data_IF_445721295649
#
_entry.id   IF_445721295649
#
_cell.length_a   1.000
_cell.length_b   1.000
_cell.length_c   1.000
_cell.angle_alpha   90.00
_cell.angle_beta   90.00
_cell.angle_gamma   90.00
#
_symmetry.space_group_name_H-M   'P 1'
#
loop_
_entity.id
_entity.type
_entity.pdbx_description
1 polymer ?
#
# COMPACT_ATOMS: atom_id res chain seq x y z
N UNK A 1 -18.71 9.68 -38.08
CA UNK A 1 -18.82 7.90 -38.51
C UNK A 1 -18.94 7.18 -37.50
N UNK A 2 -19.59 6.63 -37.11
CA UNK A 2 -20.39 5.76 -35.72
C UNK A 2 -19.57 4.71 -35.92
N UNK A 3 -18.99 3.82 -34.00
CA UNK A 3 -18.49 2.89 -34.16
C UNK A 3 -18.88 2.11 -32.84
N UNK A 4 -20.17 1.96 -33.21
CA UNK A 4 -20.89 1.23 -31.85
C UNK A 4 -20.03 0.09 -32.03
N UNK A 5 -20.16 -0.18 -30.54
CA UNK A 5 -19.55 -1.62 -30.01
C UNK A 5 -20.24 -2.42 -29.53
N UNK A 6 -20.63 -3.48 -30.28
CA UNK A 6 -21.91 -4.78 -29.86
C UNK A 6 -21.69 -5.39 -28.86
N UNK A 7 -21.77 -4.83 -27.81
CA UNK A 7 -21.50 -6.45 -26.25
C UNK A 7 -22.72 -7.40 -26.96
N UNK A 8 -21.77 -9.03 -26.93
CA UNK A 8 -22.73 -9.71 -27.35
C UNK A 8 -22.20 -10.66 -26.44
N UNK A 9 -22.52 -11.35 -25.07
CA UNK A 9 -22.61 -11.72 -24.47
C UNK A 9 -23.84 -12.35 -24.48
N UNK A 10 -23.85 -14.32 -24.44
CA UNK A 10 -24.50 -15.60 -23.82
C UNK A 10 -25.14 -15.10 -22.57
N UNK A 11 -26.59 -15.47 -22.19
CA UNK A 11 -27.15 -15.72 -21.07
C UNK A 11 -26.99 -17.64 -20.93
N UNK A 12 -26.17 -18.17 -20.04
CA UNK A 12 -26.51 -19.04 -19.72
C UNK A 12 -27.15 -19.07 -17.97
N UNK A 13 -28.39 -19.96 -18.32
CA UNK A 13 -28.92 -19.53 -17.02
C UNK A 13 -28.62 -20.73 -16.38
N UNK A 14 -28.29 -19.99 -14.87
CA UNK A 14 -27.68 -21.34 -13.80
C UNK A 14 -29.46 -21.14 -12.97
N UNK A 15 -29.89 -22.07 -13.00
CA UNK A 15 -30.71 -21.89 -12.11
C UNK A 15 -30.59 -22.58 -10.63
N UNK A 16 -30.92 -22.20 -10.09
CA UNK A 16 -30.45 -22.49 -8.38
C UNK A 16 -31.31 -21.82 -7.43
N UNK A 17 -32.28 -22.59 -7.23
CA UNK A 17 -33.28 -22.88 -5.75
C UNK A 17 -32.59 -23.60 -4.58
N UNK A 18 -32.97 -22.53 -3.54
CA UNK A 18 -32.47 -23.26 -2.15
C UNK A 18 -31.69 -23.33 -1.23
N UNK A 19 -31.38 -22.54 -0.20
CA UNK A 19 -30.65 -22.73 0.88
C UNK A 19 -30.52 -21.28 1.44
N UNK A 20 -32.05 -20.73 2.15
CA UNK A 20 -32.13 -19.58 3.71
C UNK A 20 -31.79 -20.58 4.39
N UNK A 21 -30.47 -20.38 5.17
CA UNK A 21 -30.75 -20.81 6.61
C UNK A 21 -30.46 -19.50 7.26
N UNK A 22 -31.50 -18.48 8.02
CA UNK A 22 -31.42 -17.73 8.84
C UNK A 22 -30.99 -17.62 10.12
N UNK A 23 -29.60 -17.71 10.20
CA UNK A 23 -29.18 -17.51 11.63
C UNK A 23 -29.30 -16.30 12.61
N UNK A 24 -30.59 -15.93 13.00
CA UNK A 24 -30.71 -15.03 13.97
C UNK A 24 -29.63 -15.36 14.78
N UNK A 25 -29.03 -14.22 15.56
CA UNK A 25 -28.76 -14.13 16.75
C UNK A 25 -28.60 -12.91 17.20
N UNK A 26 -29.72 -12.96 18.31
CA UNK A 26 -29.80 -11.28 18.93
C UNK A 26 -28.57 -10.59 19.23
N UNK A 27 -27.41 -9.46 18.83
CA UNK A 27 -26.64 -9.28 20.40
C UNK A 27 -27.44 -7.98 21.27
N UNK A 28 -27.02 -8.69 22.58
CA UNK A 28 -27.22 -8.56 23.89
C UNK A 28 -26.64 -6.80 23.99
N UNK A 29 -27.50 -5.99 24.08
CA UNK A 29 -26.93 -5.08 24.28
C UNK A 29 -27.29 -4.63 26.19
N UNK A 30 -25.81 -4.20 26.69
CA UNK A 30 -25.70 -4.65 27.86
C UNK A 30 -25.60 -2.93 28.29
N UNK A 31 -27.20 -2.91 29.24
CA UNK A 31 -27.13 -2.05 29.75
C UNK A 31 -25.79 -1.17 31.34
N UNK A 32 -25.49 0.06 31.30
CA UNK A 32 -24.80 0.09 32.33
C UNK A 32 -26.05 1.30 32.95
N UNK A 33 -26.41 0.40 34.67
CA UNK A 33 -27.46 1.98 35.09
C UNK A 33 -26.30 2.53 35.91
N UNK A 34 -26.09 3.87 36.39
CA UNK A 34 -25.77 4.85 37.25
C UNK A 34 -25.78 6.50 37.49
N UNK A 35 -26.69 7.05 37.44
CA UNK A 35 -26.31 8.19 38.00
C UNK A 35 -27.14 9.31 37.48
N UNK A 36 -27.76 10.21 37.82
CA UNK A 36 -28.71 11.22 37.70
C UNK A 36 -28.36 12.56 36.83
N UNK A 37 -28.98 13.06 36.02
CA UNK A 37 -28.42 14.70 35.39
C UNK A 37 -29.01 15.20 34.38
N UNK A 38 -30.19 15.93 34.55
CA UNK A 38 -30.49 16.81 33.08
C UNK A 38 -31.60 15.88 31.99
N UNK A 39 -32.46 15.92 32.28
CA UNK A 39 -33.50 15.68 30.67
C UNK A 39 -33.19 16.70 29.99
N UNK A 40 -32.82 16.72 28.73
CA UNK A 40 -32.44 17.43 27.39
C UNK A 40 -33.20 16.39 26.71
N UNK A 41 -34.23 16.80 26.40
CA UNK A 41 -35.50 15.48 25.73
C UNK A 41 -34.65 17.05 24.01
N UNK A 42 -34.00 15.59 23.70
CA UNK A 42 -33.38 15.41 21.98
C UNK A 42 -34.79 14.72 21.45
N UNK A 43 -35.06 15.57 21.09
CA UNK A 43 -36.18 15.26 19.65
C UNK A 43 -35.61 14.48 18.74
N UNK A 44 -35.76 13.25 18.81
CA UNK A 44 -34.86 12.29 17.29
C UNK A 44 -35.16 12.75 16.35
N UNK A 45 -34.49 13.96 16.12
CA UNK A 45 -34.23 13.77 14.44
C UNK A 45 -34.68 12.87 13.05
N UNK A 46 -35.35 12.38 13.00
CA UNK A 46 -35.65 10.86 12.38
C UNK A 46 -35.11 11.26 10.94
N UNK A 47 -34.01 11.55 10.58
CA UNK A 47 -33.48 11.80 9.22
C UNK A 47 -33.79 11.04 8.64
N UNK A 48 -34.72 11.78 7.70
CA UNK A 48 -35.45 11.26 6.07
C UNK A 48 -34.20 10.71 5.31
N UNK A 49 -34.78 9.52 5.05
CA UNK A 49 -33.57 9.02 3.76
C UNK A 49 -33.89 9.53 2.49
N UNK A 50 -32.95 10.18 1.69
CA UNK A 50 -33.18 10.71 0.26
C UNK A 50 -34.83 9.22 -0.82
N UNK A 51 -35.19 10.08 -1.18
CA UNK A 51 -36.14 9.20 -1.82
C UNK A 51 -35.24 8.60 -3.29
N UNK A 52 -34.24 9.12 -3.94
CA UNK A 52 -33.60 8.25 -4.46
C UNK A 52 -32.68 6.89 -4.03
N UNK A 53 -32.50 7.11 -2.89
CA UNK A 53 -31.44 6.02 -2.12
C UNK A 53 -32.86 4.88 -1.64
N UNK A 54 -33.49 5.21 -1.11
CA UNK A 54 -34.90 4.44 -0.86
C UNK A 54 -35.14 3.92 -2.09
N UNK A 55 -35.55 3.94 -2.93
CA UNK A 55 -35.61 3.48 -4.19
C UNK A 55 -34.98 2.22 -4.73
N UNK A 56 -33.51 2.91 -4.42
CA UNK A 56 -32.45 1.90 -4.89
C UNK A 56 -32.54 0.89 -3.78
N UNK A 57 -32.81 0.74 -2.55
CA UNK A 57 -32.44 0.04 -1.77
C UNK A 57 -33.56 -1.15 -2.08
N UNK A 58 -34.67 -0.61 -2.24
CA UNK A 58 -35.92 -1.22 -2.72
C UNK A 58 -36.30 -2.23 -4.15
N UNK A 59 -35.64 -1.56 -4.93
CA UNK A 59 -35.33 -2.32 -6.33
C UNK A 59 -34.28 -3.20 -6.03
N UNK A 60 -33.06 -3.11 -5.54
CA UNK A 60 -32.21 -4.40 -5.39
C UNK A 60 -32.16 -5.07 -4.17
N UNK A 61 -33.36 -5.29 -3.45
CA UNK A 61 -33.91 -5.61 -2.41
C UNK A 61 -32.77 -5.81 -1.09
N UNK A 62 -32.27 -4.73 -0.96
CA UNK A 62 -31.03 -4.46 -0.10
C UNK A 62 -31.94 -4.39 1.51
N UNK A 63 -30.96 -4.74 2.46
CA UNK A 63 -31.27 -4.53 4.36
C UNK A 63 -30.31 -4.31 4.58
N UNK A 64 -29.78 -2.73 4.08
CA UNK A 64 -27.87 -2.27 4.45
C UNK A 64 -28.14 -1.94 6.41
N UNK A 65 -27.54 -2.47 6.84
CA UNK A 65 -26.78 -2.44 8.60
C UNK A 65 -26.88 -1.07 8.82
N UNK A 66 -25.94 -0.43 7.92
CA UNK A 66 -25.77 1.29 8.26
C UNK A 66 -26.35 2.09 6.91
N UNK A 67 -26.80 3.26 6.56
CA UNK A 67 -26.98 4.45 5.59
C UNK A 67 -26.13 5.89 5.99
N UNK A 68 -25.07 6.14 5.43
CA UNK A 68 -24.90 7.76 5.01
C UNK A 68 -25.60 8.41 3.97
N UNK A 69 -25.72 9.64 4.15
CA UNK A 69 -26.06 10.39 3.55
C UNK A 69 -25.20 12.03 3.73
N UNK A 70 -25.29 12.66 2.93
CA UNK A 70 -24.74 14.47 2.82
C UNK A 70 -23.22 13.59 3.62
N UNK A 71 -22.20 13.16 2.90
CA UNK A 71 -20.85 13.06 3.24
C UNK A 71 -19.97 14.10 2.76
N UNK A 72 -20.55 14.86 2.76
CA UNK A 72 -19.46 16.68 2.65
C UNK A 72 -20.01 17.16 4.20
N UNK A 73 -20.59 16.92 4.82
CA UNK A 73 -21.02 17.24 6.84
C UNK A 73 -19.86 16.57 6.81
N UNK A 74 -19.33 17.51 8.20
CA UNK A 74 -17.64 16.58 8.93
C UNK A 74 -18.80 15.91 10.40
N UNK A 75 -19.80 16.09 10.80
CA UNK A 75 -20.62 15.42 11.82
C UNK A 75 -20.96 14.22 10.92
N UNK A 76 -21.55 13.80 9.63
CA UNK A 76 -21.52 12.84 8.99
C UNK A 76 -19.93 11.85 9.36
N UNK A 77 -19.32 12.17 9.26
CA UNK A 77 -18.06 11.78 8.86
C UNK A 77 -17.46 10.75 10.11
N UNK A 78 -17.82 12.21 11.15
CA UNK A 78 -17.47 11.76 12.63
C UNK A 78 -18.08 10.48 13.40
N UNK A 79 -19.69 10.19 12.78
CA UNK A 79 -20.72 9.43 12.78
C UNK A 79 -20.39 7.89 12.30
N UNK A 80 -19.57 8.40 11.25
CA UNK A 80 -19.06 6.71 10.18
C UNK A 80 -18.28 6.43 11.19
N UNK A 81 -17.21 7.13 11.38
CA UNK A 81 -16.22 7.09 12.51
C UNK A 81 -16.28 6.08 13.81
N UNK A 82 -17.22 6.45 14.43
CA UNK A 82 -17.97 5.98 15.61
C UNK A 82 -18.78 4.70 15.41
N UNK A 83 -19.35 5.16 14.54
CA UNK A 83 -20.59 3.39 14.23
C UNK A 83 -19.81 2.56 13.50
N UNK A 84 -18.80 2.57 12.92
CA UNK A 84 -17.77 1.29 12.51
C UNK A 84 -16.42 0.69 13.10
N UNK A 85 -16.43 1.83 14.26
CA UNK A 85 -15.29 1.29 15.36
C UNK A 85 -15.43 -0.52 15.67
N UNK A 86 -14.46 -0.79 15.69
CA UNK A 86 -13.95 -2.56 15.86
C UNK A 86 -15.14 -3.46 14.72
N UNK A 87 -15.86 -2.85 13.53
CA UNK A 87 -16.29 -3.44 12.60
C UNK A 87 -15.54 -3.74 11.58
N UNK A 88 -16.18 -5.05 10.67
CA UNK A 88 -15.54 -5.71 9.53
C UNK A 88 -16.34 -5.51 8.67
N UNK A 89 -16.49 -5.52 7.17
CA UNK A 89 -17.85 -6.10 6.65
C UNK A 89 -17.73 -5.19 4.82
N UNK A 90 -18.54 -5.66 4.33
CA UNK A 90 -18.85 -4.83 2.53
C UNK A 90 -19.50 -3.25 3.10
N UNK A 91 -19.08 -2.89 2.43
CA UNK A 91 -19.76 -1.77 1.83
C UNK A 91 -19.62 -1.12 0.40
N UNK A 92 -20.70 0.07 0.32
CA UNK A 92 -21.24 -0.17 -1.07
C UNK A 92 -21.36 1.51 -1.09
N UNK A 93 -20.81 2.22 -2.03
CA UNK A 93 -20.54 3.72 -2.56
C UNK A 93 -21.74 3.88 -3.45
N UNK A 94 -22.83 4.59 -2.99
CA UNK A 94 -23.91 5.16 -4.15
C UNK A 94 -23.96 6.14 -4.72
N UNK A 95 -24.13 6.30 -5.90
CA UNK A 95 -23.95 7.73 -6.69
C UNK A 95 -25.88 7.75 -6.82
N UNK A 96 -26.09 8.65 -5.73
CA UNK A 96 -28.10 9.26 -6.13
C UNK A 96 -28.30 9.88 -7.16
N UNK A 97 -27.35 10.12 -8.23
CA UNK A 97 -28.10 10.49 -9.75
C UNK A 97 -27.97 9.49 -10.74
N UNK A 98 -26.96 8.81 -10.64
CA UNK A 98 -26.96 7.90 -11.86
C UNK A 98 -27.09 6.68 -11.41
N UNK A 99 -27.54 6.21 -10.17
CA UNK A 99 -27.51 5.37 -9.44
C UNK A 99 -26.46 4.25 -9.36
N UNK A 100 -25.35 4.59 -10.16
CA UNK A 100 -24.46 3.76 -10.52
C UNK A 100 -23.36 3.38 -8.80
N UNK A 101 -23.22 2.20 -8.64
CA UNK A 101 -22.68 2.17 -7.24
C UNK A 101 -21.02 1.41 -7.50
N UNK A 102 -20.34 1.07 -6.60
CA UNK A 102 -19.13 0.23 -6.51
C UNK A 102 -18.80 -0.30 -4.81
N UNK A 103 -19.12 -1.15 -4.77
CA UNK A 103 -18.57 -2.19 -4.08
C UNK A 103 -17.06 -2.65 -3.53
N UNK A 104 -17.25 -2.74 -2.10
CA UNK A 104 -15.61 -3.36 -0.99
C UNK A 104 -15.94 -3.97 -0.02
N UNK A 105 -14.91 -4.50 0.72
CA UNK A 105 -14.30 -5.12 1.57
C UNK A 105 -13.86 -4.04 2.35
N UNK A 106 -14.18 -4.17 3.91
CA UNK A 106 -13.32 -3.04 4.53
C UNK A 106 -12.85 -4.47 5.90
N UNK A 107 -11.83 -4.75 6.39
CA UNK A 107 -11.06 -5.40 7.18
C UNK A 107 -11.62 -4.57 8.54
N UNK A 108 -11.55 -4.98 9.70
CA UNK A 108 -11.75 -4.71 11.09
C UNK A 108 -10.76 -3.15 11.70
N UNK A 109 -12.17 -2.08 11.94
CA UNK A 109 -11.52 -0.37 12.40
C UNK A 109 -11.09 -0.17 10.64
N UNK A 110 -11.26 -1.14 9.32
CA UNK A 110 -10.96 -0.04 8.47
C UNK A 110 -12.04 0.71 7.40
N UNK A 111 -13.89 0.57 7.46
CA UNK A 111 -14.29 1.57 7.18
C UNK A 111 -14.52 2.37 6.90
N UNK A 112 -14.09 3.69 7.91
CA UNK A 112 -13.69 4.75 7.59
C UNK A 112 -12.07 5.11 6.76
N UNK A 113 -11.47 4.15 7.09
CA UNK A 113 -10.07 4.06 6.25
C UNK A 113 -10.64 4.47 4.58
N UNK A 114 -11.18 3.59 4.32
CA UNK A 114 -12.04 3.15 2.99
C UNK A 114 -12.95 4.05 2.64
N UNK A 115 -14.01 4.87 3.43
CA UNK A 115 -14.98 5.99 3.37
C UNK A 115 -13.42 7.21 2.97
N UNK A 116 -12.72 7.50 3.30
CA UNK A 116 -12.03 8.56 3.66
C UNK A 116 -11.71 8.67 2.41
N UNK A 117 -10.64 6.80 1.84
CA UNK A 117 -9.74 6.76 0.85
C UNK A 117 -10.10 7.20 -0.46
N UNK A 118 -11.66 6.52 -1.01
CA UNK A 118 -12.53 6.57 -1.58
C UNK A 118 -13.16 7.91 -2.12
N UNK A 119 -13.54 8.44 -1.20
CA UNK A 119 -14.75 9.89 -1.44
C UNK A 119 -13.45 11.03 -1.01
N UNK A 120 -13.11 11.32 -0.17
CA UNK A 120 -12.02 12.24 0.16
C UNK A 120 -10.74 12.34 -0.46
N UNK A 121 -10.06 11.54 0.33
CA UNK A 121 -8.52 11.70 -0.48
C UNK A 121 -8.15 10.96 -1.85
N UNK A 122 -9.13 10.37 -2.07
CA UNK A 122 -8.98 9.68 -3.68
C UNK A 122 -7.82 8.86 -3.79
N UNK A 123 -7.91 8.11 -2.75
CA UNK A 123 -6.39 7.00 -2.96
C UNK A 123 -6.97 5.69 -3.22
N UNK A 124 -8.42 5.43 -3.21
CA UNK A 124 -9.19 4.40 -3.78
C UNK A 124 -9.25 4.50 -5.57
N UNK A 125 -10.61 3.50 -5.82
CA UNK A 125 -11.31 3.57 -7.15
C UNK A 125 -10.89 4.68 -7.99
N UNK A 126 -9.89 4.84 -9.57
CA UNK A 126 -10.20 6.06 -10.06
C UNK A 126 -11.32 6.13 -10.64
N UNK A 127 -12.18 5.16 -11.25
CA UNK A 127 -13.69 5.63 -11.64
C UNK A 127 -14.51 6.58 -10.12
N UNK A 128 -14.37 5.98 -9.05
CA UNK A 128 -15.02 6.41 -8.15
C UNK A 128 -14.89 8.18 -8.15
N UNK A 129 -13.64 8.46 -7.66
CA UNK A 129 -12.75 9.58 -7.91
C UNK A 129 -12.99 10.63 -8.97
N UNK A 130 -13.34 9.84 -10.15
CA UNK A 130 -13.65 10.58 -11.52
C UNK A 130 -15.33 10.92 -11.46
N UNK A 131 -16.52 9.95 -10.97
CA UNK A 131 -17.91 10.20 -10.53
C UNK A 131 -18.14 11.34 -9.40
N UNK A 132 -17.27 11.41 -8.55
CA UNK A 132 -17.43 12.25 -7.21
C UNK A 132 -16.89 13.65 -8.01
N UNK A 133 -16.05 13.97 -8.73
CA UNK A 133 -15.05 14.88 -9.09
C UNK A 133 -16.08 15.47 -10.39
N UNK A 134 -16.94 15.36 -11.22
CA UNK A 134 -18.47 15.45 -11.68
C UNK A 134 -19.65 15.56 -11.05
N UNK A 135 -20.02 14.30 -10.14
CA UNK A 135 -21.17 14.44 -9.59
C UNK A 135 -21.37 15.46 -8.34
N UNK A 136 -20.17 15.72 -7.37
CA UNK A 136 -19.91 16.11 -6.21
C UNK A 136 -20.26 15.18 -5.30
N UNK A 137 -19.25 15.14 -3.64
CA UNK A 137 -19.88 14.36 -2.71
C UNK A 137 -21.21 14.40 -1.88
N UNK A 138 -21.83 15.44 -1.85
CA UNK A 138 -23.04 15.30 -1.75
C UNK A 138 -24.24 14.13 -1.88
N UNK A 139 -24.04 14.39 -3.04
CA UNK A 139 -24.78 13.82 -4.30
C UNK A 139 -24.57 11.98 -3.99
N UNK A 140 -23.68 11.10 -3.19
CA UNK A 140 -22.98 10.01 -3.14
C UNK A 140 -23.64 9.70 -1.09
N UNK A 141 -24.07 8.32 -1.34
CA UNK A 141 -24.30 7.68 -0.50
C UNK A 141 -23.36 6.96 0.26
N UNK A 142 -23.02 5.91 1.31
CA UNK A 142 -22.45 5.67 1.85
C UNK A 142 -23.03 4.16 2.68
N UNK A 143 -23.07 3.22 2.29
CA UNK A 143 -23.58 2.05 3.21
C UNK A 143 -23.16 1.33 3.46
N UNK A 144 -23.09 0.26 4.52
CA UNK A 144 -22.80 -1.16 5.31
C UNK A 144 -23.80 -2.07 4.90
N UNK A 145 -23.47 -2.92 3.69
CA UNK A 145 -24.56 -4.23 3.66
C UNK A 145 -24.35 -5.20 4.40
N UNK A 146 -23.24 -5.57 4.86
CA UNK A 146 -23.21 -6.76 5.71
C UNK A 146 -22.22 -6.67 6.88
N UNK A 147 -21.86 -7.07 7.99
CA UNK A 147 -21.03 -7.28 8.64
C UNK A 147 -20.73 -8.30 8.86
N UNK A 148 -19.30 -8.19 8.75
CA UNK A 148 -18.44 -9.80 9.06
C UNK A 148 -18.06 -9.61 10.88
N UNK A 149 -18.71 -10.74 10.68
CA UNK A 149 -18.98 -11.34 12.62
C UNK A 149 -17.83 -10.96 13.48
N UNK A 150 -16.57 -11.83 12.52
CA UNK A 150 -14.89 -12.07 13.46
C UNK A 150 -14.05 -11.00 13.38
N UNK A 151 -13.21 -10.48 13.99
CA UNK A 151 -11.77 -9.56 14.05
C UNK A 151 -11.33 -10.52 12.55
N UNK A 152 -10.75 -9.57 11.49
CA UNK A 152 -10.17 -10.08 10.20
C UNK A 152 -8.81 -9.96 10.57
N UNK A 153 -8.44 -11.33 10.50
CA UNK A 153 -6.98 -11.65 10.57
C UNK A 153 -6.50 -11.68 9.49
N UNK A 154 -5.16 -13.26 9.29
CA UNK A 154 -4.80 -13.11 7.59
C UNK A 154 -5.45 -14.23 6.98
N UNK A 155 -6.09 -15.29 8.17
CA UNK A 155 -6.40 -16.42 7.41
C UNK A 155 -7.95 -16.43 7.17
N UNK A 156 -8.72 -15.45 7.96
CA UNK A 156 -9.76 -15.60 7.93
C UNK A 156 -10.77 -13.83 6.69
N UNK A 157 -9.12 -13.86 6.16
CA UNK A 157 -9.62 -12.70 5.40
C UNK A 157 -9.92 -13.19 4.13
N UNK A 158 -9.87 -13.96 3.74
CA UNK A 158 -10.21 -14.88 2.54
C UNK A 158 -11.99 -15.15 2.73
N UNK A 159 -12.37 -15.51 3.67
CA UNK A 159 -13.73 -15.35 3.75
C UNK A 159 -14.91 -14.07 3.92
N UNK A 160 -13.63 -13.12 4.03
CA UNK A 160 -14.24 -11.64 3.78
C UNK A 160 -14.23 -11.42 2.32
N UNK A 161 -13.34 -11.81 1.90
CA UNK A 161 -13.11 -11.69 0.51
C UNK A 161 -14.47 -12.21 -0.69
N UNK A 162 -14.16 -13.73 -0.08
CA UNK A 162 -15.35 -14.39 -0.54
C UNK A 162 -17.06 -13.79 -0.19
N UNK A 163 -17.20 -13.01 0.67
CA UNK A 163 -18.57 -12.15 0.81
C UNK A 163 -18.53 -10.68 0.00
N UNK A 164 -17.46 -10.09 0.16
CA UNK A 164 -17.52 -9.26 -1.28
C UNK A 164 -17.66 -9.77 -2.76
N UNK A 165 -17.08 -10.81 -3.07
CA UNK A 165 -17.06 -11.54 -4.42
C UNK A 165 -18.62 -11.68 -4.27
N UNK A 166 -19.76 -12.55 -3.70
CA UNK A 166 -20.58 -12.63 -3.44
C UNK A 166 -21.64 -11.72 -4.08
N UNK A 167 -21.55 -10.44 -3.68
CA UNK A 167 -21.79 -8.81 -3.83
C UNK A 167 -21.44 -8.49 -4.97
N UNK A 168 -20.23 -8.54 -5.30
CA UNK A 168 -19.62 -8.54 -6.76
C UNK A 168 -20.38 -8.82 -7.85
N UNK A 169 -20.67 -10.06 -7.77
CA UNK A 169 -21.21 -11.32 -8.81
C UNK A 169 -22.80 -11.20 -8.62
N UNK A 170 -23.64 -11.19 -7.63
CA UNK A 170 -24.77 -10.64 -7.59
C UNK A 170 -25.32 -9.18 -7.78
N UNK A 171 -24.37 -8.30 -7.68
CA UNK A 171 -25.31 -7.17 -8.22
C UNK A 171 -24.55 -6.40 -9.04
N UNK A 172 -23.35 -6.95 -9.44
CA UNK A 172 -22.58 -6.06 -11.45
C UNK A 172 -22.31 -4.82 -11.15
N UNK A 173 -21.17 -4.37 -10.10
CA UNK A 173 -21.27 -2.78 -10.06
C UNK A 173 -20.74 -1.71 -11.03
N UNK A 174 -20.95 -1.06 -11.44
CA UNK A 174 -20.62 -0.03 -12.57
C UNK A 174 -19.31 0.43 -12.46
N UNK A 175 -18.53 0.81 -11.19
CA UNK A 175 -17.81 1.59 -10.61
C UNK A 175 -16.42 0.55 -10.16
N UNK A 176 -16.68 -0.72 -10.18
CA UNK A 176 -15.65 -1.99 -9.83
C UNK A 176 -15.14 -2.06 -11.38
N UNK A 177 -13.96 -2.33 -11.15
CA UNK A 177 -13.09 -2.35 -12.63
C UNK A 177 -12.67 -4.07 -12.67
N UNK A 178 -12.97 -4.91 -11.34
CA UNK A 178 -12.69 -5.95 -11.22
C UNK A 178 -13.27 -6.63 -10.92
N UNK A 179 -13.92 -7.40 -11.55
CA UNK A 179 -14.95 -8.57 -11.29
C UNK A 179 -15.31 -9.74 -10.43
N UNK A 180 -14.18 -9.82 -9.97
CA UNK A 180 -13.96 -10.61 -8.69
C UNK A 180 -13.13 -9.40 -7.73
N UNK A 181 -13.56 -10.21 -6.46
CA UNK A 181 -12.72 -9.47 -5.45
C UNK A 181 -11.72 -10.65 -5.09
N UNK A 182 -10.35 -9.38 -4.72
CA UNK A 182 -8.98 -10.22 -4.53
C UNK A 182 -8.48 -9.16 -4.18
N UNK A 183 -7.12 -9.29 -2.87
CA UNK A 183 -5.99 -8.64 -2.95
C UNK A 183 -5.01 -8.82 -4.30
N UNK A 184 -4.07 -7.49 -4.35
CA UNK A 184 -3.09 -7.77 -5.43
C UNK A 184 -1.81 -8.36 -4.61
N UNK A 185 -2.17 -8.66 -3.30
CA UNK A 185 -0.95 -9.42 -2.12
C UNK A 185 -0.56 -10.65 -2.72
N UNK A 186 0.66 -10.72 -3.49
CA UNK A 186 1.15 -12.04 -4.17
C UNK A 186 0.79 -12.14 -5.63
N UNK A 187 0.16 -11.27 -6.39
CA UNK A 187 -0.04 -11.40 -7.74
C UNK A 187 0.89 -11.28 -8.53
N UNK A 188 1.27 -12.61 -9.15
CA UNK A 188 2.28 -12.64 -10.34
C UNK A 188 1.63 -12.42 -11.60
N UNK A 189 2.63 -11.59 -12.25
CA UNK A 189 2.05 -11.00 -14.02
C UNK A 189 1.87 -12.59 -14.64
N UNK A 190 1.16 -12.71 -15.60
CA UNK A 190 0.77 -13.37 -16.43
C UNK A 190 1.83 -13.45 -17.70
N UNK A 191 2.38 -14.32 -18.42
CA UNK A 191 3.62 -14.03 -19.45
C UNK A 191 3.35 -13.04 -20.26
N UNK A 192 2.13 -13.19 -20.58
CA UNK A 192 1.65 -12.09 -22.19
C UNK A 192 1.40 -10.30 -21.10
N UNK A 193 1.52 -10.49 -20.02
CA UNK A 193 1.81 -9.11 -19.55
C UNK A 193 2.86 -8.57 -18.86
N UNK A 194 3.57 -10.21 -19.04
CA UNK A 194 5.41 -9.54 -18.87
C UNK A 194 5.67 -9.12 -20.02
N UNK A 195 5.41 -9.83 -21.38
CA UNK A 195 5.78 -9.92 -22.70
C UNK A 195 5.12 -7.77 -23.03
N UNK A 196 3.81 -7.62 -22.76
CA UNK A 196 3.92 -6.49 -23.23
C UNK A 196 4.33 -5.09 -22.17
N UNK A 197 4.79 -5.73 -20.88
CA UNK A 197 5.62 -4.87 -20.04
C UNK A 197 7.19 -4.62 -20.94
N UNK A 198 7.62 -5.90 -21.34
CA UNK A 198 8.64 -5.79 -22.10
C UNK A 198 8.64 -4.73 -23.07
N UNK A 199 7.84 -5.58 -23.95
CA UNK A 199 7.51 -4.41 -25.06
C UNK A 199 7.78 -2.81 -25.06
N UNK A 200 6.91 -2.16 -23.71
CA UNK A 200 6.77 -1.00 -23.86
C UNK A 200 8.32 -0.31 -23.76
N UNK A 201 9.32 -1.17 -22.77
CA UNK A 201 10.78 -0.80 -22.99
C UNK A 201 11.88 -1.19 -24.01
N UNK A 202 11.02 -1.18 -25.79
CA UNK A 202 11.86 -1.26 -26.64
C UNK A 202 13.28 -0.08 -27.04
N UNK A 203 14.19 -0.57 -27.28
CA UNK A 203 15.28 0.21 -28.01
C UNK A 203 14.67 1.61 -28.10
N UNK A 204 13.81 1.57 -29.25
CA UNK A 204 13.33 2.38 -30.19
C UNK A 204 12.79 3.71 -28.71
N UNK A 205 11.55 3.17 -27.63
CA UNK A 205 11.40 4.24 -26.79
C UNK A 205 12.63 4.68 -25.78
N UNK A 206 13.69 3.52 -25.44
CA UNK A 206 14.92 4.19 -24.75
C UNK A 206 15.94 5.42 -25.43
N UNK A 207 16.41 4.89 -26.96
CA UNK A 207 16.68 6.01 -27.61
C UNK A 207 16.14 7.91 -27.79
N UNK A 208 14.85 7.17 -27.97
CA UNK A 208 13.63 8.20 -27.70
C UNK A 208 13.87 9.32 -26.67
N UNK A 209 13.94 8.76 -25.38
CA UNK A 209 13.88 9.20 -24.45
C UNK A 209 15.27 9.99 -24.01
N UNK A 210 16.52 9.27 -24.45
CA UNK A 210 17.57 10.03 -24.34
C UNK A 210 17.83 10.84 -25.28
N UNK A 211 17.06 10.95 -26.14
CA UNK A 211 17.28 11.89 -26.91
C UNK A 211 16.94 13.52 -26.73
N UNK A 212 15.77 13.23 -25.68
CA UNK A 212 15.26 14.49 -24.98
C UNK A 212 15.67 15.59 -24.66
N UNK A 213 17.13 14.91 -24.14
CA UNK A 213 17.94 15.83 -23.24
C UNK A 213 19.27 15.87 -24.14
N UNK A 214 19.07 15.49 -25.03
CA UNK A 214 21.20 15.67 -25.93
C UNK A 214 20.90 17.03 -26.75
N UNK A 215 21.69 17.80 -26.50
CA UNK A 215 21.77 18.69 -26.88
C UNK A 215 21.11 20.08 -26.53
N UNK A 216 20.57 20.14 -25.17
CA UNK A 216 19.87 21.13 -24.48
C UNK A 216 20.79 21.71 -23.83
N UNK A 217 20.88 23.02 -23.98
CA UNK A 217 22.02 24.04 -22.85
C UNK A 217 20.74 24.10 -22.43
N UNK A 218 21.37 24.45 -20.92
CA UNK A 218 20.68 25.15 -19.19
C UNK A 218 20.60 26.46 -19.47
N UNK A 219 19.36 27.10 -19.17
CA UNK A 219 20.09 28.39 -18.96
C UNK A 219 20.50 29.17 -18.23
N UNK A 220 21.20 30.36 -18.48
CA UNK A 220 22.40 30.78 -17.46
C UNK A 220 21.33 30.49 -15.66
N UNK A 221 20.52 31.16 -15.69
CA UNK A 221 19.53 31.46 -14.32
C UNK A 221 19.49 29.49 -13.54
N UNK A 222 19.74 28.80 -14.62
CA UNK A 222 19.32 27.72 -13.86
C UNK A 222 20.85 26.95 -13.24
N UNK A 223 21.91 27.16 -14.12
CA UNK A 223 23.05 27.09 -13.79
C UNK A 223 23.86 28.03 -12.91
N UNK A 224 23.61 29.43 -12.53
CA UNK A 224 23.68 29.61 -11.50
C UNK A 224 22.96 29.29 -10.17
N UNK A 225 21.77 28.73 -10.58
CA UNK A 225 20.98 28.27 -9.14
C UNK A 225 21.73 26.69 -8.91
N UNK A 226 21.89 26.17 -9.64
CA UNK A 226 22.77 24.79 -9.41
C UNK A 226 23.95 25.39 -8.86
N UNK A 227 24.92 26.15 -9.42
CA UNK A 227 25.91 26.45 -8.90
C UNK A 227 26.16 26.88 -6.97
N UNK A 228 25.22 27.46 -6.98
CA UNK A 228 24.68 28.15 -5.53
C UNK A 228 24.35 27.13 -4.66
N UNK A 229 23.67 25.70 -5.10
CA UNK A 229 23.20 25.16 -4.03
C UNK A 229 24.44 24.04 -4.31
N UNK A 230 25.00 24.19 -5.26
CA UNK A 230 26.62 23.45 -5.20
C UNK A 230 27.51 23.64 -3.71
N UNK A 231 27.51 24.96 -3.79
CA UNK A 231 28.86 26.12 -2.77
C UNK A 231 27.94 25.37 -1.18
N UNK A 232 26.62 25.73 -1.38
CA UNK A 232 25.73 25.89 -0.85
C UNK A 232 25.72 24.38 0.48
N UNK A 233 26.13 23.32 -0.54
CA UNK A 233 25.91 22.20 -0.16
C UNK A 233 27.05 22.03 1.08
N UNK A 234 26.80 21.53 2.43
CA UNK A 234 27.47 21.51 3.48
C UNK A 234 27.78 20.04 3.33
N UNK A 235 29.09 20.10 3.11
CA UNK A 235 30.16 18.53 2.44
C UNK A 235 30.52 17.68 3.61
N UNK A 236 30.51 18.28 5.00
CA UNK A 236 30.36 18.41 6.50
C UNK A 236 29.70 17.49 6.84
N UNK A 237 28.01 17.81 6.64
CA UNK A 237 26.93 17.07 6.91
C UNK A 237 26.63 15.66 6.44
N UNK A 238 27.91 15.31 5.14
CA UNK A 238 28.32 13.70 4.60
C UNK A 238 29.59 13.40 5.69
N UNK A 239 30.23 14.19 6.41
CA UNK A 239 31.41 13.45 6.34
C UNK A 239 31.18 12.89 8.29
N UNK A 240 30.14 13.50 8.83
CA UNK A 240 29.59 12.94 9.61
C UNK A 240 28.54 11.91 9.65
N UNK A 241 28.82 10.53 8.66
CA UNK A 241 28.30 9.78 9.06
C UNK A 241 27.83 9.79 10.71
N UNK A 242 26.49 9.66 10.72
CA UNK A 242 25.93 9.39 12.22
C UNK A 242 26.81 7.92 12.79
N UNK A 243 26.75 7.80 13.80
CA UNK A 243 27.71 7.03 14.41
C UNK A 243 26.98 5.36 13.94
N UNK A 244 25.93 5.61 13.39
CA UNK A 244 25.03 4.51 12.74
C UNK A 244 25.79 3.89 11.46
N UNK A 245 25.96 5.26 10.58
CA UNK A 245 26.63 4.97 9.52
C UNK A 245 27.61 4.40 9.50
N UNK A 246 28.76 4.95 10.36
CA UNK A 246 30.05 4.66 10.41
C UNK A 246 29.96 2.91 11.04
N UNK A 247 29.61 2.71 11.74
CA UNK A 247 28.88 1.46 12.59
C UNK A 247 28.34 0.48 11.40
N UNK A 248 27.73 0.90 10.23
CA UNK A 248 27.41 0.36 9.36
C UNK A 248 28.43 -0.15 8.17
N UNK A 249 29.04 0.86 8.14
CA UNK A 249 30.75 0.74 6.95
C UNK A 249 31.13 -0.84 7.50
N UNK A 250 31.35 -0.33 8.99
CA UNK A 250 32.49 -1.46 9.78
C UNK A 250 31.82 -2.50 9.91
N UNK A 251 30.38 -2.71 9.75
CA UNK A 251 30.11 -4.31 10.00
C UNK A 251 30.14 -4.67 8.66
N UNK A 252 29.98 -3.85 7.84
CA UNK A 252 30.69 -4.12 6.33
C UNK A 252 31.63 -4.49 5.59
N UNK A 253 33.01 -4.09 6.31
CA UNK A 253 34.10 -4.20 6.03
C UNK A 253 34.44 -5.83 6.09
N UNK A 254 35.23 -6.06 6.00
CA UNK A 254 35.87 -7.27 5.51
C UNK A 254 37.12 -7.70 6.61
N UNK A 255 36.23 -8.64 7.70
CA UNK A 255 37.78 -9.12 8.99
C UNK A 255 38.85 -9.88 8.05
N UNK A 256 39.87 -9.63 9.01
CA UNK A 256 41.12 -10.17 8.57
C UNK A 256 41.92 -10.85 9.90
N UNK A 257 42.62 -11.59 9.49
CA UNK A 257 43.85 -12.46 10.68
C UNK A 257 44.91 -12.08 9.61
N UNK A 258 45.72 -11.85 11.14
CA UNK A 258 47.64 -11.85 10.53
C UNK A 258 47.89 -13.29 11.36
N UNK A 259 48.42 -14.21 10.72
CA UNK A 259 49.13 -14.95 11.17
C UNK A 259 50.71 -14.83 11.02
N UNK A 260 51.64 -14.91 12.11
CA UNK A 260 52.90 -15.89 12.20
C UNK A 260 53.53 -16.69 10.81
N UNK A 261 54.86 -16.49 10.66
CA UNK A 261 55.04 -17.55 9.93
C UNK A 261 55.02 -18.77 9.92
N UNK A 262 55.10 -19.05 12.10
CA UNK A 262 54.92 -20.26 12.43
C UNK A 262 53.49 -20.76 12.32
N UNK A 263 52.67 -19.60 11.68
CA UNK A 263 51.21 -20.73 11.50
C UNK A 263 50.19 -19.98 12.94
N UNK A 264 51.09 -19.59 13.87
CA UNK A 264 50.03 -19.01 14.79
C UNK A 264 49.50 -17.65 15.10
N UNK A 265 48.45 -17.04 15.55
CA UNK A 265 47.59 -16.33 15.40
C UNK A 265 48.24 -15.21 15.93
N UNK A 266 48.29 -13.74 15.14
CA UNK A 266 49.06 -12.95 15.71
C UNK A 266 47.89 -11.87 15.70
N UNK A 267 46.75 -11.77 15.27
CA UNK A 267 45.97 -10.79 15.57
C UNK A 267 45.04 -10.75 14.38
N UNK A 268 43.39 -10.82 15.05
CA UNK A 268 42.59 -10.55 14.17
C UNK A 268 41.94 -9.26 14.33
N UNK A 269 41.76 -8.98 13.11
CA UNK A 269 41.11 -7.10 12.86
C UNK A 269 40.00 -7.07 12.29
N UNK A 270 39.32 -6.13 12.80
CA UNK A 270 37.56 -6.15 12.29
C UNK A 270 37.72 -5.05 10.51
N UNK A 271 38.93 -4.91 10.10
CA UNK A 271 39.00 -4.08 8.65
C UNK A 271 40.29 -4.18 8.29
N UNK A 272 40.94 -3.75 7.15
CA UNK A 272 42.15 -3.62 6.26
C UNK A 272 42.65 -2.55 7.21
N UNK A 273 41.66 -1.84 7.21
CA UNK A 273 42.14 -0.48 7.97
C UNK A 273 42.85 -0.24 9.40
N UNK A 274 42.51 -1.35 10.79
CA UNK A 274 42.89 -1.33 11.59
C UNK A 274 44.26 -2.18 11.61
N UNK A 275 43.79 -3.30 10.88
CA UNK A 275 45.17 -4.22 10.96
C UNK A 275 46.33 -3.20 10.18
N UNK A 276 46.19 -2.23 9.56
CA UNK A 276 47.03 -1.50 8.64
C UNK A 276 47.93 -0.34 9.88
N UNK A 277 47.49 0.17 10.64
CA UNK A 277 47.07 1.13 11.94
C UNK A 277 48.06 -0.30 13.22
N UNK A 278 47.74 -1.43 13.30
CA UNK A 278 48.36 -1.61 14.20
C UNK A 278 49.53 -2.72 13.64
N UNK A 279 49.91 -2.74 12.78
CA UNK A 279 51.81 -3.18 12.10
C UNK A 279 52.18 -1.87 10.97
N UNK A 280 51.88 -0.78 11.45
CA UNK A 280 52.46 0.63 11.00
C UNK A 280 52.65 0.17 9.47
N UNK A 281 51.51 -0.31 8.60
CA UNK A 281 52.02 -0.11 7.04
C UNK A 281 51.11 0.06 6.49
N UNK A 282 50.96 0.87 5.23
CA UNK A 282 50.53 1.34 4.26
C UNK A 282 48.98 0.40 4.05
N UNK A 283 47.87 0.91 3.94
CA UNK A 283 46.53 0.06 3.07
C UNK A 283 46.38 -0.78 2.03
N UNK A 284 47.30 -0.22 1.19
CA UNK A 284 47.82 -0.49 -0.21
C UNK A 284 48.75 -1.76 -0.23
N UNK A 285 49.78 -1.75 0.92
CA UNK A 285 50.37 -2.75 1.10
C UNK A 285 49.97 -4.04 1.68
N UNK A 286 48.64 -4.27 2.04
CA UNK A 286 47.87 -5.63 2.98
C UNK A 286 47.05 -5.72 1.50
N UNK A 287 46.70 -4.73 0.56
CA UNK A 287 45.77 -5.26 -0.16
C UNK A 287 46.72 -5.77 -1.74
N UNK A 288 48.05 -5.56 -2.27
CA UNK A 288 49.10 -6.76 -2.53
C UNK A 288 49.28 -7.26 -2.11
N UNK A 289 49.57 -7.70 -1.00
CA UNK A 289 50.09 -9.01 0.01
C UNK A 289 48.52 -10.10 -0.39
N UNK A 290 47.77 -9.15 -0.31
CA UNK A 290 46.28 -10.34 -0.11
C UNK A 290 45.77 -10.93 -1.51
N UNK A 291 46.53 -9.78 -2.96
CA UNK A 291 46.69 -10.97 -4.19
C UNK A 291 47.64 -11.35 -4.39
N UNK A 292 48.42 -11.77 -3.64
CA UNK A 292 49.61 -12.91 -4.24
C UNK A 292 49.35 -14.35 -3.56
N UNK A 293 49.80 -14.76 -4.29
CA UNK A 293 49.65 -16.33 -3.59
C UNK A 293 49.92 -16.69 -2.27
N UNK A 294 51.46 -16.56 -2.11
CA UNK A 294 51.77 -16.54 -0.47
C UNK A 294 51.26 -15.52 0.52
N UNK A 295 50.42 -14.67 0.00
CA UNK A 295 49.67 -13.97 0.53
C UNK A 295 50.77 -13.07 2.04
N UNK A 296 51.97 -12.68 1.51
CA UNK A 296 53.31 -12.32 2.51
C UNK A 296 53.27 -10.79 2.80
N UNK A 297 53.20 -10.35 3.72
CA UNK A 297 53.51 -9.19 4.20
C UNK A 297 54.25 -8.62 5.50
N UNK A 298 55.33 -7.85 4.34
CA UNK A 298 56.58 -7.94 5.48
C UNK A 298 57.00 -8.39 5.20
N UNK A 299 57.62 -9.49 4.97
CA UNK A 299 58.24 -10.88 5.13
C UNK A 299 57.94 -11.42 6.89
N UNK A 300 56.88 -10.61 7.12
CA UNK A 300 56.44 -11.28 8.67
C UNK A 300 55.44 -11.94 8.96
N UNK A 301 54.37 -11.26 8.13
CA UNK A 301 53.24 -12.00 8.73
C UNK A 301 52.63 -12.59 7.41
N UNK A 302 51.78 -13.74 7.51
CA UNK A 302 50.38 -14.31 6.00
C UNK A 302 49.33 -13.84 6.39
N UNK A 303 49.02 -12.81 5.47
CA UNK A 303 47.49 -12.18 5.53
C UNK A 303 46.22 -12.78 5.29
N UNK A 304 45.32 -13.42 5.45
CA UNK A 304 44.06 -13.93 5.43
C UNK A 304 42.77 -13.05 5.35
N UNK A 305 41.65 -13.18 4.62
CA UNK A 305 40.21 -12.72 4.85
C UNK A 305 39.72 -13.71 6.15
N UNK A 306 38.99 -13.29 7.47
CA UNK A 306 38.05 -14.32 7.80
C UNK A 306 36.59 -14.49 7.15
N UNK A 307 36.33 -15.85 6.84
CA UNK A 307 35.14 -16.08 6.08
C UNK A 307 34.07 -15.72 7.03
N UNK A 308 32.94 -14.99 6.47
CA UNK A 308 32.19 -14.48 6.91
C UNK A 308 30.66 -15.51 7.13
N UNK A 309 30.34 -15.74 7.75
CA UNK A 309 29.17 -16.99 7.42
C UNK A 309 27.92 -16.78 7.01
N UNK A 310 28.02 -16.91 5.54
CA UNK A 310 26.29 -16.70 5.02
C UNK A 310 25.38 -16.63 5.96
N UNK A 311 24.78 -15.47 6.26
CA UNK A 311 23.60 -15.79 6.66
C UNK A 311 22.29 -15.21 5.83
#
# INVERSE_FOLDING_TARGET
>A
MNYKKLNMYHKIGYNYNSHQKLHSRNYSTCAIQSGGGLRITQSSVNKVKSQPLLNFIKEQNLTPVFYYENLNLEETKKKILLDTKNLSGVYLILNKITLDFYIGSASTNKFYSRFSNHLVYFRGSKIVKLAVNKYKLSNFAFLILELFPEIVNKENNKNLLDLEDFYLKSMLPNYNILTEAGSSFGYKHTELNRIKMKANYSLKRRLKIGSLNKGKNLSQETIEKMRQKALTRDRTLNLTNSEQAILNMTKRSNSIILYNLDSTVFGEYNSIVDASKAINCSIKTIYRALKTEKKLLKRRFIVKFKNKAIK
#
